data_IF_130045915197
#
_entry.id   IF_130045915197
#
_cell.length_a   1.000
_cell.length_b   1.000
_cell.length_c   1.000
_cell.angle_alpha   90.00
_cell.angle_beta   90.00
_cell.angle_gamma   90.00
#
_symmetry.space_group_name_H-M   'P 1'
#
loop_
_entity.id
_entity.type
_entity.pdbx_description
1 polymer ?
#
# COMPACT_ATOMS: atom_id res chain seq x y z
N UNK A 1 0.59 -32.55 9.22
CA UNK A 1 0.40 -31.29 8.46
C UNK A 1 -1.27 -30.57 8.45
N UNK A 2 -1.85 -30.18 9.17
CA UNK A 2 -3.17 -29.22 9.65
C UNK A 2 -3.79 -29.13 7.92
N UNK A 3 -5.12 -29.85 7.58
CA UNK A 3 -5.38 -29.36 5.95
C UNK A 3 -6.59 -28.04 6.97
N UNK A 4 -6.57 -27.16 5.85
CA UNK A 4 -8.19 -26.27 6.29
C UNK A 4 -8.92 -25.93 4.60
N UNK A 5 -9.63 -26.11 4.70
CA UNK A 5 -10.69 -25.71 3.32
C UNK A 5 -10.11 -24.43 2.35
N UNK A 6 -10.22 -23.16 3.11
CA UNK A 6 -9.60 -22.47 2.71
C UNK A 6 -8.72 -21.38 3.60
N UNK A 7 -7.52 -20.77 2.88
CA UNK A 7 -6.31 -20.51 3.79
C UNK A 7 -6.08 -19.05 2.73
N UNK A 8 -6.46 -17.88 3.71
CA UNK A 8 -6.19 -16.72 3.09
C UNK A 8 -4.72 -16.06 3.49
N UNK A 9 -3.90 -15.56 2.51
CA UNK A 9 -2.58 -14.88 2.82
C UNK A 9 -3.45 -13.06 3.02
N UNK A 10 -2.96 -12.56 3.94
CA UNK A 10 -3.28 -11.23 4.10
C UNK A 10 -4.62 -11.08 5.06
N UNK A 11 -4.29 -10.38 6.38
CA UNK A 11 -5.47 -9.70 6.81
C UNK A 11 -6.03 -8.71 6.52
N UNK A 12 -5.88 -8.14 5.29
CA UNK A 12 -6.30 -6.41 5.27
C UNK A 12 -7.72 -7.08 4.59
N UNK A 13 -8.26 -5.64 4.31
CA UNK A 13 -9.78 -5.14 4.15
C UNK A 13 -10.20 -6.77 2.75
N UNK A 14 -9.36 -6.91 1.91
CA UNK A 14 -9.68 -7.86 1.01
C UNK A 14 -9.63 -9.31 1.52
N UNK A 15 -8.61 -9.69 2.34
CA UNK A 15 -8.87 -11.11 2.56
C UNK A 15 -9.70 -11.35 3.98
N UNK A 16 -10.08 -10.05 4.92
CA UNK A 16 -11.13 -10.08 6.20
C UNK A 16 -12.30 -10.40 5.74
N UNK A 17 -12.70 -9.47 3.91
CA UNK A 17 -13.99 -9.79 3.46
C UNK A 17 -14.36 -10.78 2.69
N UNK A 18 -12.97 -11.83 2.32
CA UNK A 18 -13.48 -13.03 1.55
C UNK A 18 -13.63 -14.22 2.88
N UNK A 19 -13.24 -13.73 3.63
CA UNK A 19 -12.81 -15.06 4.54
C UNK A 19 -14.50 -14.83 5.34
N UNK A 20 -14.89 -13.99 5.63
CA UNK A 20 -16.37 -13.66 5.76
C UNK A 20 -17.71 -14.25 5.07
N UNK A 21 -17.08 -14.02 3.60
CA UNK A 21 -18.02 -14.20 2.90
C UNK A 21 -17.83 -15.76 2.75
N UNK A 22 -16.73 -16.42 2.52
CA UNK A 22 -16.63 -18.02 2.27
C UNK A 22 -17.47 -18.51 3.59
N UNK A 23 -17.40 -17.77 4.94
CA UNK A 23 -17.88 -18.19 6.27
C UNK A 23 -19.37 -18.32 6.10
N UNK A 24 -19.91 -16.88 5.28
CA UNK A 24 -21.59 -16.84 5.24
C UNK A 24 -22.19 -18.17 4.51
N UNK A 25 -20.95 -18.39 3.75
CA UNK A 25 -21.76 -18.98 2.59
C UNK A 25 -20.76 -20.84 2.72
N UNK A 26 -21.29 -21.01 4.35
CA UNK A 26 -20.88 -22.61 4.49
C UNK A 26 -19.40 -23.21 4.16
N UNK A 27 -18.13 -22.49 4.45
CA UNK A 27 -17.27 -22.87 4.90
C UNK A 27 -16.80 -22.84 5.48
N UNK A 28 -16.78 -24.25 6.51
CA UNK A 28 -16.29 -24.54 8.03
C UNK A 28 -14.52 -24.26 8.48
N UNK A 29 -13.98 -24.84 7.83
CA UNK A 29 -12.69 -24.82 7.88
C UNK A 29 -11.79 -23.16 7.50
N UNK A 30 -11.40 -22.16 7.79
CA UNK A 30 -10.75 -21.20 6.91
C UNK A 30 -9.80 -20.85 8.22
N UNK A 31 -8.49 -20.35 7.90
CA UNK A 31 -7.38 -19.93 8.26
C UNK A 31 -6.97 -18.53 7.47
N UNK A 32 -6.69 -17.47 8.57
CA UNK A 32 -6.07 -16.51 8.01
C UNK A 32 -4.62 -16.27 8.07
N UNK A 33 -4.05 -15.56 7.13
CA UNK A 33 -2.18 -16.04 7.61
C UNK A 33 -1.89 -14.51 7.70
N UNK A 34 -1.81 -13.20 8.47
CA UNK A 34 -1.14 -12.17 8.58
C UNK A 34 0.19 -12.05 9.29
N UNK A 35 1.00 -11.54 8.66
CA UNK A 35 2.57 -10.88 9.09
C UNK A 35 2.87 -10.02 9.92
N UNK A 36 1.78 -9.07 9.68
CA UNK A 36 1.54 -7.88 11.01
C UNK A 36 1.07 -8.53 12.45
N UNK A 37 1.04 -7.75 13.63
CA UNK A 37 0.71 -7.79 14.80
C UNK A 37 -0.79 -7.82 14.99
N UNK A 38 -1.38 -7.19 14.13
CA UNK A 38 -2.70 -7.10 13.84
C UNK A 38 -3.48 -7.48 12.58
N UNK A 39 -4.97 -7.95 12.63
CA UNK A 39 -5.69 -7.72 11.43
C UNK A 39 -6.02 -6.43 10.99
N UNK A 40 -6.83 -6.31 9.44
CA UNK A 40 -6.92 -4.60 8.79
C UNK A 40 -5.93 -4.14 8.07
N UNK A 41 -4.65 -4.86 8.13
CA UNK A 41 -3.48 -4.49 7.09
C UNK A 41 -3.35 -2.71 6.97
N UNK A 42 -3.21 -2.25 5.87
CA UNK A 42 -3.10 -1.00 5.54
C UNK A 42 -4.00 -0.30 5.95
N UNK A 43 -5.37 -0.67 6.15
CA UNK A 43 -6.51 0.26 6.80
C UNK A 43 -6.22 0.99 8.40
N UNK A 44 -5.58 0.02 9.09
CA UNK A 44 -5.02 0.53 10.60
C UNK A 44 -4.31 1.93 10.05
N UNK A 45 -3.61 2.40 8.84
CA UNK A 45 -2.61 2.93 9.01
C UNK A 45 -3.42 5.18 8.50
N UNK A 46 -4.94 4.26 7.86
CA UNK A 46 -5.85 5.34 6.84
C UNK A 46 -6.74 5.94 7.61
N UNK A 47 -6.25 6.29 8.35
CA UNK A 47 -7.22 7.11 9.70
C UNK A 47 -7.67 8.82 8.89
N UNK A 48 -7.68 8.72 7.36
CA UNK A 48 -8.98 9.85 7.18
C UNK A 48 -10.19 8.88 6.25
N UNK A 49 -11.45 9.96 6.42
CA UNK A 49 -12.71 9.78 5.91
C UNK A 49 -12.84 8.82 4.16
N UNK A 50 -13.92 8.10 4.10
CA UNK A 50 -13.84 7.64 2.59
C UNK A 50 -14.13 6.54 2.08
N UNK A 51 -13.95 5.45 3.53
CA UNK A 51 -14.25 4.23 3.14
C UNK A 51 -15.67 3.86 3.96
N UNK A 52 -16.18 2.62 3.61
CA UNK A 52 -17.92 2.00 4.14
C UNK A 52 -19.12 2.68 3.04
N UNK A 53 -18.88 3.59 2.54
CA UNK A 53 -19.90 4.16 1.87
C UNK A 53 -20.69 3.32 0.83
N UNK A 54 -19.92 2.79 0.23
CA UNK A 54 -20.72 1.14 -0.97
C UNK A 54 -21.10 0.52 0.14
N UNK A 55 -20.40 -0.36 1.08
CA UNK A 55 -20.45 -1.69 2.20
C UNK A 55 -21.12 -0.99 2.57
N UNK A 56 -21.24 -0.58 3.56
CA UNK A 56 -21.85 -0.11 5.07
C UNK A 56 -23.03 0.96 5.12
N UNK A 57 -23.02 1.39 3.81
CA UNK A 57 -23.63 3.15 3.73
C UNK A 57 -23.01 4.29 5.00
N UNK A 58 -21.77 4.26 5.38
CA UNK A 58 -21.56 4.97 6.10
C UNK A 58 -20.40 5.42 6.11
N UNK A 59 -19.99 7.14 6.35
CA UNK A 59 -18.78 7.06 5.89
C UNK A 59 -17.33 6.74 7.74
N UNK A 60 -16.73 5.95 7.15
CA UNK A 60 -15.76 5.49 8.04
C UNK A 60 -14.22 6.05 7.89
N UNK A 61 -13.58 5.52 9.11
CA UNK A 61 -11.74 5.98 8.54
C UNK A 61 -11.97 4.53 8.44
N UNK A 62 -10.76 4.28 8.20
CA UNK A 62 -9.75 2.80 7.27
C UNK A 62 -9.82 2.11 8.59
N UNK A 63 -9.85 2.42 9.86
CA UNK A 63 -9.37 1.37 11.02
C UNK A 63 -11.13 1.49 11.87
N UNK A 64 -12.30 2.20 11.09
CA UNK A 64 -13.32 1.89 11.66
C UNK A 64 -13.99 0.78 10.42
N UNK A 65 -13.60 0.96 9.55
CA UNK A 65 -13.58 -0.18 8.66
C UNK A 65 -13.50 -1.39 8.39
N UNK A 66 -12.06 -1.47 9.02
CA UNK A 66 -11.34 -2.63 9.20
C UNK A 66 -11.84 -3.42 10.52
N UNK A 67 -12.33 -2.42 11.29
CA UNK A 67 -12.93 -3.06 12.70
C UNK A 67 -14.42 -3.71 12.22
N UNK A 68 -15.55 -3.06 11.79
CA UNK A 68 -16.69 -3.72 11.42
C UNK A 68 -15.95 -5.47 10.58
N UNK A 69 -15.21 -5.63 9.91
CA UNK A 69 -15.04 -7.09 9.71
C UNK A 69 -13.74 -7.84 10.45
N UNK A 70 -13.12 -7.27 11.18
CA UNK A 70 -12.56 -7.82 12.21
C UNK A 70 -13.73 -8.53 13.44
N UNK A 71 -14.49 -7.35 13.60
CA UNK A 71 -15.48 -8.09 14.72
C UNK A 71 -16.43 -9.51 14.15
N UNK A 72 -16.61 -8.88 12.62
CA UNK A 72 -17.20 -10.42 12.20
C UNK A 72 -16.63 -11.40 11.85
N UNK A 73 -15.27 -11.38 11.61
CA UNK A 73 -13.96 -12.52 11.85
C UNK A 73 -14.17 -12.91 12.96
N UNK A 74 -14.07 -12.87 14.14
CA UNK A 74 -14.11 -12.61 15.82
C UNK A 74 -15.68 -14.01 16.19
N UNK A 75 -16.51 -13.13 15.15
CA UNK A 75 -18.36 -13.52 16.01
C UNK A 75 -18.18 -14.97 15.37
N UNK A 76 -18.16 -15.01 13.65
CA UNK A 76 -17.75 -16.11 12.70
C UNK A 76 -17.08 -17.41 13.34
N UNK A 77 -16.59 -17.15 14.36
CA UNK A 77 -14.91 -18.15 14.85
C UNK A 77 -14.14 -18.33 13.91
N UNK A 78 -13.53 -17.47 12.69
CA UNK A 78 -12.75 -17.57 11.70
C UNK A 78 -11.35 -17.53 12.01
N UNK A 79 -10.10 -18.63 12.34
CA UNK A 79 -9.18 -18.92 12.82
C UNK A 79 -8.22 -17.92 11.94
N UNK A 80 -7.49 -17.28 12.56
CA UNK A 80 -6.47 -16.16 12.29
C UNK A 80 -4.79 -16.54 13.09
N UNK A 81 -4.01 -16.22 12.34
CA UNK A 81 -2.44 -16.62 13.04
C UNK A 81 -1.78 -15.10 12.67
N UNK A 82 -1.46 -14.28 13.72
CA UNK A 82 -0.54 -12.53 13.47
C UNK A 82 0.77 -13.43 13.60
N UNK A 83 1.32 -12.44 13.18
CA UNK A 83 3.16 -12.39 13.26
C UNK A 83 3.55 -13.63 11.72
N UNK A 84 2.62 -13.90 11.37
CA UNK A 84 2.73 -15.06 10.76
C UNK A 84 3.20 -14.75 9.17
N UNK A 85 4.78 -15.15 8.62
CA UNK A 85 5.14 -14.92 7.23
C UNK A 85 4.72 -15.81 6.66
N UNK A 86 4.24 -15.93 5.75
CA UNK A 86 4.39 -17.05 4.47
C UNK A 86 5.67 -16.52 3.64
N UNK A 87 6.38 -17.77 3.52
CA UNK A 87 7.31 -18.08 2.68
C UNK A 87 7.39 -18.76 1.40
N UNK A 88 6.54 -19.39 1.10
CA UNK A 88 6.38 -20.21 -0.05
C UNK A 88 5.14 -20.77 -0.02
N UNK A 89 4.80 -20.94 -1.48
CA UNK A 89 3.46 -21.61 -2.02
C UNK A 89 3.55 -22.90 -2.87
N UNK A 90 3.35 -24.00 -2.35
CA UNK A 90 3.76 -24.81 -3.65
C UNK A 90 2.38 -25.01 -4.86
N UNK A 91 2.39 -24.98 -6.07
CA UNK A 91 1.86 -25.82 -6.89
C UNK A 91 0.31 -26.78 -5.94
N UNK A 92 1.01 -27.52 -5.28
CA UNK A 92 -0.27 -28.22 -4.76
C UNK A 92 -1.11 -27.43 -3.42
N UNK A 93 -0.35 -26.40 -3.32
CA UNK A 93 -1.15 -25.63 -1.93
C UNK A 93 -0.76 -25.89 -1.15
N UNK A 94 0.52 -26.70 -0.57
CA UNK A 94 0.92 -26.53 0.55
C UNK A 94 1.46 -25.36 0.86
N UNK A 95 1.20 -24.48 1.72
CA UNK A 95 1.75 -22.97 2.52
C UNK A 95 2.83 -23.52 3.21
N UNK A 96 4.41 -23.20 3.50
CA UNK A 96 5.11 -22.89 3.73
C UNK A 96 5.69 -21.21 4.78
N UNK A 97 4.93 -21.30 6.21
CA UNK A 97 5.03 -20.08 7.08
C UNK A 97 6.17 -20.25 7.99
N UNK A 98 6.26 -18.93 8.83
CA UNK A 98 6.72 -18.89 10.21
C UNK A 98 6.53 -17.98 11.11
N UNK A 99 6.77 -17.74 12.06
CA UNK A 99 6.53 -17.24 13.13
C UNK A 99 6.98 -17.92 14.66
N UNK A 100 7.00 -16.63 15.42
CA UNK A 100 7.41 -16.92 16.78
C UNK A 100 7.43 -18.14 17.13
N UNK A 101 5.95 -18.47 17.85
CA UNK A 101 5.43 -19.65 18.10
C UNK A 101 5.88 -20.83 18.01
N UNK A 102 5.15 -21.39 16.85
CA UNK A 102 5.57 -22.25 15.94
C UNK A 102 6.44 -22.62 15.33
N UNK A 103 7.83 -21.70 15.13
CA UNK A 103 8.78 -21.83 14.35
C UNK A 103 8.20 -21.99 12.31
N UNK A 104 8.93 -22.26 12.07
CA UNK A 104 8.77 -22.98 10.38
C UNK A 104 7.52 -24.26 10.88
N UNK A 105 6.40 -23.85 9.88
CA UNK A 105 5.81 -24.86 9.77
C UNK A 105 5.06 -24.74 8.40
N UNK A 106 3.99 -26.00 7.96
CA UNK A 106 3.39 -26.27 6.68
C UNK A 106 1.70 -26.46 7.20
N UNK A 107 1.16 -25.90 6.32
CA UNK A 107 -0.25 -26.21 6.06
C UNK A 107 -0.58 -26.63 4.47
N UNK A 108 -1.47 -27.62 4.85
CA UNK A 108 -2.35 -27.77 3.49
C UNK A 108 -3.80 -27.29 3.06
N UNK A 109 -3.69 -26.18 2.03
CA UNK A 109 -5.15 -26.25 1.74
C UNK A 109 -5.56 -26.77 0.85
N UNK A 110 -6.99 -26.42 0.65
CA UNK A 110 -8.05 -27.40 -0.61
C UNK A 110 -7.89 -25.82 -1.93
N UNK A 111 -8.17 -24.20 -1.36
CA UNK A 111 -7.75 -23.48 -2.10
C UNK A 111 -7.18 -22.61 -1.17
N UNK A 112 -6.71 -21.46 -1.92
CA UNK A 112 -5.80 -20.60 -1.22
C UNK A 112 -6.61 -19.23 -1.80
N UNK A 113 -6.52 -17.89 -1.08
CA UNK A 113 -6.78 -16.80 -1.60
C UNK A 113 -5.68 -15.88 -1.27
N UNK A 114 -5.15 -15.28 -2.37
CA UNK A 114 -4.19 -14.22 -2.35
C UNK A 114 -4.47 -13.01 -1.92
N UNK A 115 -4.42 -12.42 -0.73
CA UNK A 115 -4.82 -11.09 -0.75
C UNK A 115 -3.86 -10.35 0.10
N UNK A 116 -2.14 -10.01 -0.59
CA UNK A 116 -0.81 -10.00 0.19
C UNK A 116 -1.39 -8.30 0.18
N UNK A 117 -1.95 -7.50 -0.67
CA UNK A 117 -1.54 -6.39 -1.09
C UNK A 117 -0.58 -5.90 -1.97
N UNK A 118 -0.36 -4.77 -1.85
CA UNK A 118 1.00 -4.23 -2.72
C UNK A 118 1.55 -3.58 -2.06
N UNK A 119 3.36 -2.93 -1.94
CA UNK A 119 4.21 -2.14 -1.59
C UNK A 119 4.32 -0.82 -2.60
N UNK A 120 4.53 0.46 -2.40
CA UNK A 120 5.19 1.44 -2.94
C UNK A 120 6.25 1.39 -3.89
N UNK A 121 6.49 2.34 -4.10
CA UNK A 121 8.16 2.11 -5.29
C UNK A 121 8.53 3.14 -4.73
N UNK A 122 9.98 2.32 -4.81
CA UNK A 122 10.87 3.40 -3.59
C UNK A 122 11.69 4.09 -4.87
N UNK A 123 12.62 4.89 -3.94
CA UNK A 123 13.57 6.13 -5.12
C UNK A 123 14.29 4.83 -5.33
N UNK A 124 14.73 3.60 -4.91
CA UNK A 124 15.59 2.90 -5.81
C UNK A 124 15.06 2.18 -7.56
N UNK A 125 13.78 2.34 -7.21
CA UNK A 125 12.83 1.89 -8.50
C UNK A 125 12.45 2.85 -9.75
N UNK A 126 13.02 4.52 -9.17
CA UNK A 126 12.71 5.66 -9.96
C UNK A 126 13.91 6.03 -11.06
N UNK A 127 14.95 5.47 -9.51
CA UNK A 127 16.54 5.78 -10.39
C UNK A 127 16.87 7.50 -10.37
N UNK A 128 15.84 8.02 -9.42
CA UNK A 128 16.40 9.34 -9.39
C UNK A 128 17.82 9.50 -8.72
N UNK A 129 18.29 10.95 -9.67
CA UNK A 129 19.50 10.97 -9.53
C UNK A 129 20.30 11.85 -8.23
N UNK A 130 20.92 11.87 -7.86
CA UNK A 130 22.14 12.71 -6.70
C UNK A 130 21.99 11.59 -5.36
N UNK A 131 21.92 12.10 -4.15
CA UNK A 131 22.52 11.54 -3.06
C UNK A 131 21.60 10.45 -2.60
N UNK A 132 21.47 9.26 -1.38
CA UNK A 132 20.70 9.11 -0.79
C UNK A 132 20.73 8.57 0.47
N UNK A 133 20.61 9.65 1.28
CA UNK A 133 20.47 10.46 2.55
C UNK A 133 19.04 9.48 3.31
N UNK A 134 18.73 9.70 4.94
CA UNK A 134 18.33 9.66 5.09
C UNK A 134 17.22 10.87 4.90
N UNK A 135 15.34 10.77 5.32
CA UNK A 135 14.74 11.77 4.59
C UNK A 135 14.31 11.33 3.35
N UNK A 136 13.80 10.63 2.78
CA UNK A 136 13.47 9.77 1.62
C UNK A 136 12.39 8.56 2.41
N UNK A 137 11.00 9.22 2.07
CA UNK A 137 9.93 7.49 2.56
C UNK A 137 9.07 7.62 1.32
N UNK A 138 8.68 6.33 1.16
CA UNK A 138 7.18 6.41 0.35
C UNK A 138 6.08 7.18 1.45
N UNK A 139 5.37 7.70 0.53
CA UNK A 139 4.42 8.45 1.35
C UNK A 139 3.40 7.25 2.64
N UNK A 140 3.23 5.98 2.09
CA UNK A 140 2.39 5.04 3.04
C UNK A 140 3.55 5.12 4.31
N UNK A 141 4.99 4.85 3.68
CA UNK A 141 5.68 4.81 4.99
C UNK A 141 5.71 5.90 6.06
N UNK A 142 5.66 7.24 5.57
CA UNK A 142 5.33 8.42 6.28
C UNK A 142 4.06 8.28 6.95
N UNK A 143 2.78 7.80 6.55
CA UNK A 143 1.58 7.93 6.98
C UNK A 143 1.83 6.88 7.90
N UNK A 144 2.38 5.70 7.92
CA UNK A 144 2.63 4.81 9.45
C UNK A 144 3.09 5.56 10.20
N UNK A 145 4.43 6.27 10.18
CA UNK A 145 5.25 6.71 11.21
C UNK A 145 4.50 8.09 11.86
N UNK A 146 4.01 8.39 11.32
CA UNK A 146 2.89 9.68 11.63
C UNK A 146 1.66 9.18 12.11
N UNK A 147 0.59 8.45 11.60
CA UNK A 147 -0.47 7.57 12.19
C UNK A 147 -0.46 6.56 13.43
N UNK A 148 0.58 5.80 13.35
CA UNK A 148 0.99 4.65 13.97
C UNK A 148 1.92 4.97 14.91
N UNK A 149 2.83 5.26 14.91
CA UNK A 149 4.42 5.37 15.66
C UNK A 149 4.30 6.86 15.96
N UNK A 150 3.65 7.43 15.87
CA UNK A 150 3.76 9.00 16.65
C UNK A 150 4.91 9.94 16.22
N UNK A 151 5.50 9.69 14.77
CA UNK A 151 6.98 10.50 14.50
C UNK A 151 6.80 11.21 13.25
N UNK A 152 7.10 12.02 13.13
CA UNK A 152 6.98 13.24 12.22
C UNK A 152 8.49 12.89 11.01
N UNK A 153 8.51 12.55 10.05
CA UNK A 153 9.29 12.11 8.95
C UNK A 153 10.42 13.50 8.98
N UNK A 154 9.41 14.73 8.97
CA UNK A 154 10.49 15.90 8.60
C UNK A 154 9.83 16.89 9.54
N UNK A 155 10.08 17.76 8.21
CA UNK A 155 9.76 19.68 8.77
C UNK A 155 9.58 20.57 7.55
N UNK A 156 10.27 20.53 6.60
CA UNK A 156 9.94 20.89 5.14
C UNK A 156 10.15 19.84 4.13
N UNK A 157 8.85 19.24 3.64
CA UNK A 157 8.74 18.37 3.05
C UNK A 157 8.61 19.18 1.35
N UNK A 158 9.28 17.88 0.42
CA UNK A 158 8.42 17.78 -0.83
C UNK A 158 7.81 16.50 -1.19
N UNK A 159 6.85 16.43 -1.87
CA UNK A 159 6.24 15.58 -2.03
C UNK A 159 6.22 15.03 -3.94
N UNK A 160 6.71 13.59 -4.16
CA UNK A 160 6.72 13.47 -5.57
C UNK A 160 5.23 12.37 -5.80
N UNK A 161 4.40 12.96 -6.64
CA UNK A 161 3.25 11.96 -6.82
C UNK A 161 1.96 12.65 -6.32
N UNK A 162 1.38 12.81 -7.25
CA UNK A 162 -0.25 13.18 -6.77
C UNK A 162 -1.81 12.39 -6.77
N UNK A 163 -0.91 11.20 -6.31
CA UNK A 163 -2.30 10.15 -6.16
C UNK A 163 -2.60 10.49 -4.51
N UNK A 164 -3.82 10.01 -4.71
CA UNK A 164 -4.57 10.03 -3.30
C UNK A 164 -3.65 10.00 -2.00
N UNK A 165 -2.88 9.20 -1.60
CA UNK A 165 -1.93 8.98 -0.38
C UNK A 165 -1.38 10.45 -0.66
N UNK A 166 -0.46 10.42 -1.55
CA UNK A 166 0.43 11.74 -1.53
C UNK A 166 0.01 13.19 -1.48
N UNK A 167 -1.99 13.13 -1.71
CA UNK A 167 -2.38 14.24 -1.43
C UNK A 167 -2.45 14.04 -0.16
N UNK A 168 -3.24 13.03 0.59
CA UNK A 168 -3.31 13.01 1.87
C UNK A 168 -2.39 13.20 3.28
N UNK A 169 -1.30 12.79 2.65
CA UNK A 169 -0.01 13.15 3.69
C UNK A 169 0.08 14.68 3.17
N UNK A 170 0.39 15.25 2.08
CA UNK A 170 0.43 16.49 2.29
C UNK A 170 -0.31 17.58 3.21
N UNK A 171 -1.91 17.27 3.61
CA UNK A 171 -2.42 17.75 4.10
C UNK A 171 -2.08 17.21 5.49
N UNK A 172 -1.95 15.77 5.90
CA UNK A 172 -1.79 15.32 7.39
C UNK A 172 -0.34 15.57 7.92
N UNK A 173 0.69 15.80 6.94
CA UNK A 173 1.99 16.10 7.60
C UNK A 173 1.59 17.83 7.96
N UNK A 174 0.78 18.57 7.39
CA UNK A 174 0.50 19.85 7.49
C UNK A 174 -0.12 19.94 8.77
N UNK A 175 -1.09 19.45 9.09
CA UNK A 175 -1.67 19.25 10.60
C UNK A 175 -0.77 18.72 11.56
N UNK A 176 0.24 18.22 11.60
CA UNK A 176 1.33 17.97 12.33
C UNK A 176 2.49 18.84 12.57
N UNK A 177 2.46 19.59 11.69
CA UNK A 177 3.13 21.36 11.99
C UNK A 177 4.08 21.40 11.16
N UNK A 178 4.22 20.33 10.08
CA UNK A 178 5.39 20.40 8.85
C UNK A 178 5.12 21.45 7.69
N UNK A 179 5.82 22.33 7.11
CA UNK A 179 5.77 22.77 5.86
C UNK A 179 5.84 22.00 4.88
N UNK A 180 4.99 21.62 4.40
CA UNK A 180 5.27 20.69 2.32
C UNK A 180 4.80 22.08 1.81
N UNK A 181 5.77 22.19 1.25
CA UNK A 181 6.24 23.65 0.10
C UNK A 181 5.75 23.14 -1.36
N UNK A 182 5.22 21.80 -1.59
CA UNK A 182 5.09 21.42 -2.98
C UNK A 182 4.91 20.12 -2.87
N UNK A 183 3.68 19.46 -3.95
CA UNK A 183 3.56 18.46 -4.42
C UNK A 183 3.63 18.49 -6.01
N UNK A 184 4.73 17.54 -6.44
CA UNK A 184 5.06 17.54 -7.74
C UNK A 184 4.62 16.60 -8.36
N UNK A 185 3.95 16.62 -9.86
CA UNK A 185 3.58 15.50 -10.69
C UNK A 185 3.93 14.79 -11.85
N UNK A 186 4.19 14.02 -12.17
CA UNK A 186 5.27 13.59 -13.57
C UNK A 186 3.89 13.99 -14.81
N UNK A 187 2.78 13.76 -14.64
CA UNK A 187 1.67 13.67 -15.76
C UNK A 187 1.21 15.19 -15.60
N UNK A 188 0.60 15.88 -16.58
CA UNK A 188 0.25 16.74 -16.68
C UNK A 188 -1.19 17.16 -16.34
N UNK A 189 -1.54 16.18 -15.60
CA UNK A 189 -3.31 15.82 -14.55
C UNK A 189 -2.61 15.42 -13.38
N UNK A 190 -3.51 15.54 -11.79
CA UNK A 190 -3.39 14.66 -10.93
C UNK A 190 -4.03 13.51 -11.15
N UNK A 191 -3.22 12.34 -10.37
CA UNK A 191 -3.60 11.36 -10.66
C UNK A 191 -5.37 10.84 -8.94
N UNK A 192 -4.95 11.55 -8.34
CA UNK A 192 -6.01 11.81 -6.89
C UNK A 192 -7.37 12.66 -7.17
N UNK A 193 -8.46 12.07 -6.81
CA UNK A 193 -9.66 12.04 -6.38
C UNK A 193 -9.74 13.96 -6.55
N UNK A 194 -10.64 14.62 -6.79
CA UNK A 194 -10.94 15.99 -7.11
C UNK A 194 -11.19 16.56 -5.61
N UNK A 195 -12.01 15.97 -4.95
CA UNK A 195 -12.06 16.01 -3.85
C UNK A 195 -10.56 16.04 -2.60
N UNK A 196 -10.26 15.61 -2.70
CA UNK A 196 -8.76 15.54 -2.31
C UNK A 196 -8.03 16.52 -2.82
N UNK A 197 -7.69 17.00 -4.23
CA UNK A 197 -6.58 18.05 -4.44
C UNK A 197 -7.70 19.10 -3.60
N UNK A 198 -8.70 19.50 -3.51
CA UNK A 198 -9.22 20.54 -2.50
C UNK A 198 -8.86 20.34 -1.25
N UNK A 199 -9.21 19.32 -0.48
CA UNK A 199 -9.31 19.13 0.95
C UNK A 199 -7.80 19.12 1.59
N UNK A 200 -7.39 18.52 0.54
CA UNK A 200 -5.24 18.27 0.66
C UNK A 200 -4.51 19.36 0.46
N UNK A 201 -5.10 20.17 -0.22
CA UNK A 201 -3.86 20.94 -1.31
C UNK A 201 -4.55 22.28 -1.07
N UNK A 202 -5.29 22.61 -1.95
CA UNK A 202 -6.11 24.40 -1.68
C UNK A 202 -6.21 24.71 -0.59
N UNK A 203 -7.29 24.26 0.25
CA UNK A 203 -7.09 24.39 1.62
C UNK A 203 -6.36 24.47 2.52
N UNK A 204 -4.97 24.57 2.20
CA UNK A 204 -3.93 24.47 3.10
C UNK A 204 -2.88 24.92 2.01
N UNK A 205 -3.46 26.11 0.60
CA UNK A 205 -2.23 27.09 -0.24
C UNK A 205 -1.04 26.20 -0.74
N UNK A 206 -1.09 24.78 -0.51
CA UNK A 206 0.37 23.76 -1.19
C UNK A 206 -0.26 23.61 -2.49
N UNK A 207 1.08 24.19 -3.29
CA UNK A 207 1.02 24.46 -4.62
C UNK A 207 1.10 22.75 -5.56
N UNK A 208 0.51 22.98 -6.36
CA UNK A 208 0.61 21.62 -7.42
C UNK A 208 1.04 21.93 -8.32
N UNK A 209 2.60 21.43 -8.65
CA UNK A 209 3.02 21.36 -10.05
C UNK A 209 2.75 20.05 -11.10
N UNK A 210 2.12 20.05 -11.50
CA UNK A 210 1.64 19.42 -12.89
C UNK A 210 3.40 19.24 -14.18
N UNK A 211 3.39 18.05 -14.48
CA UNK A 211 4.65 17.96 -15.35
C UNK A 211 5.85 18.07 -15.03
N UNK A 212 5.71 17.97 -13.75
CA UNK A 212 7.59 18.14 -13.08
C UNK A 212 8.04 16.77 -12.33
N UNK A 213 8.97 16.61 -11.96
CA UNK A 213 9.57 15.66 -11.70
C UNK A 213 11.10 16.15 -10.57
N UNK A 214 11.71 15.23 -9.95
CA UNK A 214 12.69 15.57 -9.38
C UNK A 214 13.83 14.74 -10.24
N UNK A 215 15.01 16.17 -10.30
CA UNK A 215 15.96 15.79 -10.90
C UNK A 215 16.69 15.45 -9.98
N UNK A 216 17.24 15.71 -8.89
CA UNK A 216 18.85 15.85 -8.17
C UNK A 216 17.79 15.87 -6.23
N UNK A 217 18.62 15.08 -5.54
CA UNK A 217 18.69 14.94 -4.12
C UNK A 217 19.84 15.06 -4.06
N UNK A 218 19.87 16.36 -2.56
CA UNK A 218 21.34 17.31 -2.14
C UNK A 218 20.97 16.68 -0.75
N UNK A 219 22.32 16.45 -0.17
CA UNK A 219 22.33 16.19 1.24
C UNK A 219 23.06 14.74 1.62
N UNK A 220 24.28 14.12 2.11
CA UNK A 220 24.72 13.08 2.62
C UNK A 220 24.14 12.35 3.63
N UNK A 221 23.85 12.97 4.82
CA UNK A 221 23.60 12.11 5.65
C UNK A 221 21.72 12.23 5.80
N UNK A 222 21.25 13.17 5.23
CA UNK A 222 19.98 13.95 5.45
C UNK A 222 19.51 14.55 3.90
N UNK A 223 18.26 14.68 3.58
CA UNK A 223 17.71 15.38 2.90
C UNK A 223 18.48 16.93 3.16
N UNK A 224 18.94 17.32 2.51
CA UNK A 224 19.37 19.20 2.31
C UNK A 224 18.28 19.74 1.34
N UNK A 225 18.04 19.39 0.08
CA UNK A 225 16.95 19.92 -0.58
C UNK A 225 17.02 18.37 -1.98
N UNK A 226 16.13 19.37 -2.73
CA UNK A 226 15.77 18.70 -4.20
C UNK A 226 15.49 19.93 -5.58
N UNK A 227 15.86 19.06 -6.63
CA UNK A 227 15.74 19.97 -7.32
C UNK A 227 14.66 19.59 -7.85
N UNK A 228 13.36 19.99 -8.96
CA UNK A 228 12.51 19.85 -9.62
C UNK A 228 12.97 20.41 -11.28
N UNK A 229 12.22 19.70 -12.03
CA UNK A 229 12.21 20.77 -13.53
C UNK A 229 11.11 20.02 -14.21
N UNK A 230 10.26 21.15 -14.79
CA UNK A 230 9.62 20.59 -15.71
C UNK A 230 9.82 19.41 -16.80
N UNK A 231 8.91 18.14 -17.08
CA UNK A 231 9.34 17.54 -18.13
C UNK A 231 8.70 17.75 -19.51
N UNK A 232 8.77 17.39 -20.46
CA UNK A 232 8.26 17.56 -21.85
C UNK A 232 7.24 16.04 -21.64
N UNK A 233 6.42 15.99 -23.36
CA UNK A 233 5.16 15.19 -23.12
C UNK A 233 5.73 13.61 -23.46
N UNK A 234 7.66 13.18 -23.29
CA UNK A 234 8.04 12.29 -22.91
C UNK A 234 8.30 12.25 -21.95
N UNK A 235 8.21 12.80 -20.76
CA UNK A 235 8.85 12.60 -19.09
C UNK A 235 10.39 13.10 -18.97
N UNK A 236 10.84 13.49 -20.13
CA UNK A 236 12.19 14.40 -19.93
C UNK A 236 12.29 15.67 -19.90
N UNK A 237 13.18 15.69 -18.44
CA UNK A 237 13.38 17.03 -18.21
C UNK A 237 13.64 18.40 -19.06
N UNK A 238 13.30 19.26 -18.71
CA UNK A 238 13.31 20.43 -19.56
C UNK A 238 14.40 21.31 -19.48
N UNK A 239 15.56 21.56 -20.18
CA UNK A 239 16.63 22.36 -18.61
C UNK A 239 16.51 23.43 -19.19
N UNK A 240 17.13 24.31 -17.97
CA UNK A 240 16.64 25.60 -17.66
C UNK A 240 15.07 25.82 -17.27
N UNK A 241 14.42 24.91 -16.37
CA UNK A 241 13.60 24.42 -16.03
C UNK A 241 13.79 24.43 -14.36
N UNK A 242 14.77 24.54 -13.80
CA UNK A 242 15.30 23.77 -12.76
C UNK A 242 14.82 24.63 -12.04
N UNK A 243 14.15 24.18 -10.82
CA UNK A 243 13.63 25.12 -8.91
C UNK A 243 14.36 24.31 -8.24
N UNK A 244 15.32 25.14 -7.20
CA UNK A 244 15.69 24.41 -6.03
C UNK A 244 14.41 24.74 -4.86
N UNK A 245 14.18 23.26 -3.88
CA UNK A 245 13.83 23.66 -2.79
C UNK A 245 14.33 23.17 -1.42
N UNK A 246 14.85 24.11 -0.61
CA UNK A 246 15.20 23.47 0.83
C UNK A 246 14.38 22.76 1.34
N UNK A 247 14.25 21.42 1.55
CA UNK A 247 14.26 20.75 2.08
C UNK A 247 14.88 19.96 2.96
N UNK A 248 14.18 18.93 4.44
CA UNK A 248 14.44 18.01 4.64
C UNK A 248 14.17 16.56 4.71
N UNK A 249 12.95 16.35 3.87
CA UNK A 249 11.99 15.15 3.53
C UNK A 249 11.35 14.88 1.82
N UNK A 250 11.58 14.20 1.57
CA UNK A 250 10.96 13.66 0.10
C UNK A 250 10.16 12.78 0.39
N UNK A 251 8.76 12.62 0.40
CA UNK A 251 7.98 11.74 -0.13
C UNK A 251 7.31 11.49 -1.34
N UNK A 252 7.29 9.94 -1.52
CA UNK A 252 7.15 9.17 -3.02
C UNK A 252 6.26 8.69 -2.77
N UNK A 253 5.07 9.29 -3.69
CA UNK A 253 3.89 8.63 -3.84
C UNK A 253 3.57 8.09 -5.82
N UNK A 254 4.63 7.25 -5.93
CA UNK A 254 4.54 6.91 -7.41
C UNK A 254 4.41 6.00 -8.13
N UNK A 255 3.14 5.42 -7.26
CA UNK A 255 2.31 3.89 -8.01
C UNK A 255 3.26 2.76 -6.75
N UNK A 256 2.57 1.96 -7.61
CA UNK A 256 2.03 0.90 -6.31
C UNK A 256 2.92 -0.32 -6.78
N UNK A 257 3.50 -1.19 -6.09
CA UNK A 257 3.81 -2.86 -7.20
C UNK A 257 3.22 -4.19 -6.02
N UNK A 258 2.52 -4.70 -7.16
CA UNK A 258 1.53 -5.79 -6.63
C UNK A 258 2.93 -7.01 -5.84
N UNK A 259 2.50 -7.29 -4.50
CA UNK A 259 3.40 -8.32 -3.89
C UNK A 259 3.17 -9.55 -4.41
N UNK A 260 3.70 -10.57 -5.61
CA UNK A 260 3.41 -11.44 -6.48
C UNK A 260 4.53 -12.11 -6.45
N UNK A 261 5.70 -11.95 -5.45
CA UNK A 261 6.95 -13.05 -5.38
C UNK A 261 6.44 -14.50 -5.21
N UNK A 262 5.40 -14.37 -4.31
CA UNK A 262 4.69 -15.68 -4.00
C UNK A 262 3.86 -16.28 -4.77
N UNK A 263 3.31 -15.45 -5.47
CA UNK A 263 2.31 -15.92 -6.42
C UNK A 263 3.35 -16.55 -7.63
N UNK A 264 4.55 -15.95 -8.23
CA UNK A 264 5.31 -16.29 -9.35
C UNK A 264 5.69 -17.56 -8.73
N UNK A 265 6.21 -17.70 -7.72
CA UNK A 265 6.93 -18.80 -7.61
C UNK A 265 6.04 -20.20 -7.40
N UNK A 266 4.67 -19.98 -6.77
CA UNK A 266 3.62 -21.00 -7.05
C UNK A 266 3.26 -21.56 -8.49
N UNK A 267 3.69 -20.23 -9.83
CA UNK A 267 3.26 -20.63 -10.73
C UNK A 267 1.98 -19.62 -11.41
N UNK A 268 1.48 -18.81 -10.92
CA UNK A 268 0.52 -18.12 -11.25
C UNK A 268 0.79 -16.91 -12.13
N UNK A 269 0.37 -16.81 -12.96
CA UNK A 269 0.52 -15.95 -14.27
C UNK A 269 0.23 -14.44 -13.80
N UNK A 270 1.54 -13.63 -13.95
CA UNK A 270 1.22 -12.62 -13.71
C UNK A 270 0.63 -11.55 -14.71
N UNK A 271 0.01 -10.52 -15.41
CA UNK A 271 -0.66 -9.23 -16.58
C UNK A 271 0.69 -8.33 -16.53
N UNK A 272 1.73 -8.40 -17.63
CA UNK A 272 2.83 -7.66 -17.66
C UNK A 272 2.50 -6.25 -17.62
N UNK A 273 1.06 -5.63 -17.61
CA UNK A 273 0.92 -4.02 -17.52
C UNK A 273 0.70 -3.85 -16.22
N UNK A 274 -0.57 -4.52 -15.22
CA UNK A 274 -0.27 -4.29 -13.57
C UNK A 274 0.36 -4.87 -12.96
N UNK A 275 1.11 -6.09 -13.27
CA UNK A 275 2.04 -7.08 -12.73
C UNK A 275 1.36 -7.74 -11.09
N UNK A 276 0.03 -7.77 -11.43
CA UNK A 276 -1.25 -8.56 -10.54
C UNK A 276 -1.21 -9.82 -11.43
N UNK A 277 -2.14 -10.92 -10.86
CA UNK A 277 -2.53 -11.95 -11.03
C UNK A 277 -3.63 -12.13 -12.30
N UNK A 278 -3.15 -12.99 -13.47
CA UNK A 278 -4.48 -13.05 -14.03
C UNK A 278 -5.52 -13.74 -13.25
N UNK A 279 -6.62 -13.15 -13.83
CA UNK A 279 -7.89 -13.87 -12.92
C UNK A 279 -9.09 -13.93 -13.93
N UNK A 280 -10.14 -14.72 -14.18
CA UNK A 280 -10.99 -15.30 -14.52
C UNK A 280 -12.18 -14.09 -13.42
N UNK A 281 -13.39 -14.02 -14.26
CA UNK A 281 -14.78 -13.50 -13.74
C UNK A 281 -15.13 -14.00 -12.22
N UNK A 282 -14.56 -14.87 -11.80
CA UNK A 282 -14.68 -15.62 -10.49
C UNK A 282 -13.52 -15.11 -9.33
N UNK A 283 -12.53 -14.32 -9.84
CA UNK A 283 -11.04 -14.04 -9.49
C UNK A 283 -10.38 -15.52 -8.87
N UNK A 284 -10.45 -16.32 -10.03
CA UNK A 284 -9.81 -17.60 -9.75
C UNK A 284 -8.32 -16.95 -10.90
N UNK A 285 -7.15 -17.65 -10.63
CA UNK A 285 -5.79 -17.71 -11.50
C UNK A 285 -6.14 -19.18 -11.93
N UNK A 286 -4.58 -18.87 -13.13
CA UNK A 286 -4.55 -20.30 -13.86
C UNK A 286 -4.32 -21.72 -13.29
N UNK A 287 -4.11 -21.23 -11.79
CA UNK A 287 -3.81 -22.51 -10.85
C UNK A 287 -4.79 -22.77 -10.28
N UNK A 288 -5.78 -24.13 -10.48
CA UNK A 288 -7.09 -24.44 -9.83
C UNK A 288 -7.14 -24.46 -8.43
N UNK A 289 -8.01 -23.66 -7.67
CA UNK A 289 -8.37 -23.46 -6.70
C UNK A 289 -7.57 -22.16 -5.85
N UNK A 290 -6.91 -21.48 -6.91
CA UNK A 290 -5.92 -20.10 -6.09
C UNK A 290 -6.45 -18.86 -6.91
N UNK A 291 -7.28 -18.08 -5.83
CA UNK A 291 -7.77 -16.65 -6.06
C UNK A 291 -7.04 -15.63 -5.74
N UNK A 292 -7.22 -14.58 -6.45
CA UNK A 292 -6.83 -13.16 -5.95
C UNK A 292 -7.53 -12.35 -5.79
N UNK A 293 -7.16 -11.29 -4.80
CA UNK A 293 -8.24 -9.98 -4.60
C UNK A 293 -7.13 -9.03 -3.82
N UNK A 294 -8.09 -7.62 -3.97
CA UNK A 294 -7.01 -7.13 -3.59
C UNK A 294 -6.25 -6.03 -4.49
N UNK A 295 -5.38 -5.76 -3.74
CA UNK A 295 -4.47 -4.63 -4.69
C UNK A 295 -3.09 -5.64 -4.95
N UNK A 296 -3.01 -7.00 -4.83
CA UNK A 296 -2.63 -7.94 -5.42
C UNK A 296 -1.88 -7.81 -6.38
#
# INVERSE_FOLDING_TARGET
MKTYDIVIIGGGPAGLSAAVAARKNGTESILILERDKELGGILNQCIHNGFGLHTFQEELTGPEYAGRFITQVIELGIKYKLHTMVMDISADKVITAINREDGMFQIQAKAVILAMGCRERSRGALNIPGYRPAGIFSAGTAQRLVNIEGYLPGRKVVILGSGDIGLIMARRMTLEGAEVQVVAELMPYSGGLKRNIVQCLDDFGIPLKLSHTVIDIKGKERVEGITLAEVDKSGKPIPGTEEEYECDTLLLSVGLIPENEISRGMGVELNPVTSGPRVNESLETNMEGVFACGNV
#
